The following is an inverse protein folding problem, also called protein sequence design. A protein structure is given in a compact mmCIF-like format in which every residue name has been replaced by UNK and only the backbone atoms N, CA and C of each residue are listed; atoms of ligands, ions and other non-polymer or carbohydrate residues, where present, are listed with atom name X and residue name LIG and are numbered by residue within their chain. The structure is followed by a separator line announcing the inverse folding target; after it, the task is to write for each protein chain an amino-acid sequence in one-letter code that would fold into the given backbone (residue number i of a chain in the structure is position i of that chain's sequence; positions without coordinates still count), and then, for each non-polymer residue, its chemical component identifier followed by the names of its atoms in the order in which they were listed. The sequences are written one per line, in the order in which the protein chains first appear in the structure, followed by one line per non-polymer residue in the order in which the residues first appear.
data_IF_785783535748
#
_entry.id   IF_785783535748
#
_cell.length_a   1.000
_cell.length_b   1.000
_cell.length_c   1.000
_cell.angle_alpha   90.00
_cell.angle_beta   90.00
_cell.angle_gamma   90.00
#
_symmetry.space_group_name_H-M   'P 1'
#
loop_
_entity.id
_entity.type
_entity.pdbx_description
1 polymer ?
#
# COMPACT_ATOMS: atom_id res chain seq x y z
N UNK A 1 14.28 0.75 -26.25
CA UNK A 1 13.88 0.09 -24.80
C UNK A 1 12.96 0.65 -24.57
N UNK A 2 11.15 0.50 -24.69
CA UNK A 2 10.18 1.08 -23.69
C UNK A 2 10.64 1.32 -22.15
N UNK A 3 11.26 2.09 -21.28
CA UNK A 3 11.34 2.08 -19.92
C UNK A 3 10.12 2.45 -19.43
N UNK A 4 9.12 1.00 -18.95
CA UNK A 4 8.13 1.78 -18.18
C UNK A 4 8.57 2.47 -16.84
N UNK A 5 8.01 4.17 -16.53
CA UNK A 5 7.77 4.71 -15.67
C UNK A 5 7.42 4.22 -14.24
N UNK A 6 8.14 4.06 -12.97
CA UNK A 6 7.89 3.32 -11.89
C UNK A 6 7.50 4.12 -10.93
N UNK A 7 7.07 4.63 -10.20
CA UNK A 7 6.96 5.59 -8.83
C UNK A 7 6.53 4.44 -7.73
N UNK A 8 7.55 4.55 -6.92
CA UNK A 8 7.50 3.95 -5.68
C UNK A 8 6.97 4.83 -4.18
N UNK A 9 5.86 4.76 -3.70
CA UNK A 9 6.08 5.48 -2.59
C UNK A 9 5.41 4.27 -1.21
N UNK A 10 6.68 4.87 -0.76
CA UNK A 10 6.23 4.40 0.95
C UNK A 10 6.00 4.98 2.09
N UNK A 11 5.70 4.98 3.46
CA UNK A 11 5.42 5.59 4.10
C UNK A 11 4.44 4.91 5.52
N UNK A 12 3.57 5.39 6.52
CA UNK A 12 3.62 5.13 7.75
C UNK A 12 1.82 4.83 6.95
N UNK A 13 1.06 4.21 8.41
CA UNK A 13 -0.08 3.48 8.05
C UNK A 13 -1.05 5.21 7.78
N UNK A 14 -2.26 5.26 7.14
CA UNK A 14 -2.73 7.18 7.52
C UNK A 14 -2.04 8.20 6.70
N UNK A 15 -1.04 7.98 6.12
CA UNK A 15 -0.49 8.86 5.63
C UNK A 15 -0.94 9.41 4.53
N UNK A 16 -1.61 9.12 3.80
CA UNK A 16 -2.53 9.18 2.65
C UNK A 16 -2.47 8.78 1.17
N UNK A 17 -1.04 7.85 1.56
CA UNK A 17 -0.52 7.30 0.41
C UNK A 17 -1.06 6.81 -0.87
N UNK A 18 -2.21 5.77 -0.21
CA UNK A 18 -3.13 5.47 -1.55
C UNK A 18 -4.25 6.31 -2.22
N UNK A 19 -4.49 7.64 -1.64
CA UNK A 19 -5.40 8.40 -2.30
C UNK A 19 -4.41 9.48 -2.75
N UNK A 20 -3.24 9.74 -2.41
CA UNK A 20 -2.28 10.62 -3.16
C UNK A 20 -1.55 9.42 -4.61
N UNK A 21 -1.13 8.50 -4.29
CA UNK A 21 -1.03 7.46 -5.44
C UNK A 21 -1.74 7.64 -6.45
N UNK A 22 -3.15 6.88 -5.97
CA UNK A 22 -4.13 7.12 -6.92
C UNK A 22 -4.14 8.10 -8.29
N UNK A 23 -4.45 9.40 -7.18
CA UNK A 23 -4.09 10.87 -7.96
C UNK A 23 -3.43 10.58 -8.80
N UNK A 24 -2.40 10.66 -8.63
CA UNK A 24 -0.75 10.99 -9.39
C UNK A 24 -1.09 10.27 -10.53
N UNK A 25 -1.09 8.93 -10.20
CA UNK A 25 -1.42 7.70 -11.48
C UNK A 25 -1.97 7.94 -12.45
N UNK A 26 -3.38 8.42 -12.28
CA UNK A 26 -4.65 9.22 -12.84
C UNK A 26 -3.81 10.37 -13.63
N UNK A 27 -3.53 11.07 -12.76
CA UNK A 27 -2.89 12.61 -13.65
C UNK A 27 -1.45 12.59 -14.49
N UNK A 28 -1.52 11.07 -15.00
CA UNK A 28 -0.18 10.76 -15.64
C UNK A 28 -0.58 9.92 -16.56
N UNK A 29 -1.48 9.43 -16.68
CA UNK A 29 -1.72 7.89 -17.05
C UNK A 29 -1.12 6.50 -16.64
N UNK A 30 -0.89 6.04 -15.05
CA UNK A 30 0.17 5.45 -15.11
C UNK A 30 -1.23 4.45 -14.02
N UNK A 31 -0.87 3.29 -14.46
CA UNK A 31 -1.47 2.63 -13.34
C UNK A 31 -1.22 2.63 -12.07
N UNK A 32 -2.19 2.38 -11.03
CA UNK A 32 -2.21 2.81 -9.39
C UNK A 32 -2.09 1.07 -9.53
N UNK A 33 -1.09 0.76 -7.94
CA UNK A 33 -1.10 -0.64 -7.69
C UNK A 33 -1.16 -0.28 -5.83
N UNK A 34 -1.93 -0.45 -5.54
CA UNK A 34 -2.17 -1.18 -3.61
C UNK A 34 -1.52 -1.91 -3.52
N UNK A 35 -0.63 -2.43 -3.10
CA UNK A 35 0.20 -3.40 -2.56
C UNK A 35 -0.46 -4.01 -1.32
N UNK A 36 -1.24 -3.17 -0.38
CA UNK A 36 -1.68 -3.41 0.71
C UNK A 36 -2.99 -4.25 0.86
N UNK A 37 -3.23 -3.87 -0.75
CA UNK A 37 -4.68 -4.94 -0.96
C UNK A 37 -4.25 -6.30 -1.25
N UNK A 38 -3.16 -6.63 -1.42
CA UNK A 38 -2.74 -7.67 -2.29
C UNK A 38 -2.15 -8.61 -0.64
N UNK A 39 -1.79 -7.63 -0.09
CA UNK A 39 -1.95 -8.53 1.48
C UNK A 39 -2.66 -8.90 2.28
N UNK A 40 -3.89 -7.91 2.07
CA UNK A 40 -5.29 -7.96 3.05
C UNK A 40 -6.01 -9.64 2.15
N UNK A 41 -5.83 -9.58 0.94
CA UNK A 41 -6.21 -10.68 0.23
C UNK A 41 -5.71 -12.16 0.77
N UNK A 42 -4.38 -11.85 1.21
CA UNK A 42 -3.69 -13.34 1.35
C UNK A 42 -4.58 -13.60 3.10
N UNK A 43 -4.30 -12.19 3.50
CA UNK A 43 -4.78 -12.01 5.13
C UNK A 43 -6.13 -13.05 5.40
N UNK A 44 -7.60 -12.45 4.33
CA UNK A 44 -8.23 -12.82 4.63
C UNK A 44 -8.71 -14.21 3.71
N UNK A 45 -7.57 -14.80 3.01
CA UNK A 45 -7.41 -16.53 2.72
C UNK A 45 -7.35 -17.08 3.92
N UNK A 46 -6.29 -16.72 4.90
CA UNK A 46 -5.50 -17.19 6.18
C UNK A 46 -7.12 -17.50 7.03
N UNK A 47 -7.91 -16.43 7.00
CA UNK A 47 -9.07 -16.39 7.98
C UNK A 47 -10.65 -16.88 7.21
N UNK A 48 -10.16 -17.26 6.36
CA UNK A 48 -11.61 -18.11 5.80
C UNK A 48 -10.97 -19.57 5.79
N UNK A 49 -9.77 -20.05 5.97
CA UNK A 49 -9.18 -21.32 5.96
C UNK A 49 -9.32 -21.72 7.34
N UNK A 50 -9.39 -21.03 8.21
CA UNK A 50 -9.43 -21.44 9.67
C UNK A 50 -7.39 -20.93 9.93
N UNK A 51 -6.67 -20.54 9.38
CA UNK A 51 -5.40 -20.60 9.65
C UNK A 51 -4.57 -19.49 10.36
N UNK A 52 -4.08 -19.74 11.45
CA UNK A 52 -3.21 -18.39 12.32
C UNK A 52 -2.18 -18.14 11.05
N UNK A 53 -2.73 -16.40 10.69
CA UNK A 53 -2.31 -15.47 9.95
C UNK A 53 -0.59 -15.18 10.27
N UNK A 54 0.13 -15.24 11.65
CA UNK A 54 1.09 -15.54 12.52
C UNK A 54 2.40 -16.61 11.84
N UNK A 55 1.39 -17.54 11.65
CA UNK A 55 1.95 -19.05 11.62
C UNK A 55 2.91 -19.27 10.53
N UNK A 56 3.79 -19.07 10.13
CA UNK A 56 4.61 -19.49 8.70
C UNK A 56 4.61 -20.73 7.99
N UNK A 57 4.35 -21.89 9.07
CA UNK A 57 4.54 -23.11 8.60
C UNK A 57 3.02 -23.47 7.74
N UNK A 58 1.73 -23.02 8.86
CA UNK A 58 0.49 -23.17 7.84
C UNK A 58 0.21 -22.07 6.93
N UNK A 59 0.76 -20.82 6.84
CA UNK A 59 0.72 -19.99 5.77
C UNK A 59 1.26 -20.73 4.93
N UNK A 60 2.72 -21.15 4.74
CA UNK A 60 3.30 -21.88 3.21
C UNK A 60 2.38 -23.14 3.19
N UNK A 61 1.86 -23.80 3.79
CA UNK A 61 0.94 -24.73 3.35
C UNK A 61 -0.22 -24.59 2.53
N UNK A 62 -0.92 -23.35 2.78
CA UNK A 62 -1.76 -22.65 2.54
C UNK A 62 -1.70 -21.92 1.08
N UNK A 63 -0.51 -20.87 0.94
CA UNK A 63 -0.13 -20.22 0.03
C UNK A 63 -0.10 -21.35 -2.01
N UNK A 64 0.04 -22.27 -1.87
CA UNK A 64 -0.46 -23.29 -3.23
C UNK A 64 -1.41 -22.78 -3.88
N UNK A 65 -2.73 -23.22 -2.84
CA UNK A 65 -3.86 -23.26 -3.25
C UNK A 65 -4.73 -21.78 -3.85
N UNK A 66 -3.61 -20.80 -3.38
CA UNK A 66 -4.16 -19.73 -3.60
C UNK A 66 -3.83 -19.04 -4.81
N UNK A 67 -5.21 -18.72 -5.78
CA UNK A 67 -5.09 -17.98 -6.97
C UNK A 67 -5.40 -16.63 -6.65
N UNK A 68 -4.38 -15.62 -6.59
CA UNK A 68 -4.51 -14.32 -6.35
C UNK A 68 -4.44 -13.06 -7.55
N UNK A 69 -5.46 -12.45 -8.18
CA UNK A 69 -5.40 -11.50 -9.48
C UNK A 69 -5.63 -10.07 -9.37
N UNK A 70 -5.08 -9.64 -9.34
CA UNK A 70 -4.94 -8.25 -9.30
C UNK A 70 -5.75 -7.66 -10.80
N UNK A 71 -6.46 -7.29 -10.70
CA UNK A 71 -7.37 -6.46 -12.16
C UNK A 71 -8.17 -5.22 -12.07
N UNK A 72 -7.99 -4.49 -12.95
CA UNK A 72 -8.52 -3.13 -13.43
C UNK A 72 -10.14 -3.19 -13.83
N UNK A 73 -11.14 -2.56 -13.23
CA UNK A 73 -12.21 -2.16 -13.90
C UNK A 73 -12.44 -1.45 -14.78
N UNK A 74 -13.42 -1.04 -15.51
CA UNK A 74 -13.69 -0.48 -16.67
C UNK A 74 -14.01 1.27 -16.25
N UNK A 75 -13.54 1.48 -14.55
CA UNK A 75 -13.12 2.91 -14.25
C UNK A 75 -11.71 2.83 -13.86
N UNK A 76 -10.87 1.70 -14.19
CA UNK A 76 -9.33 1.62 -13.70
C UNK A 76 -9.06 1.52 -12.39
N UNK A 77 -10.13 1.01 -12.11
CA UNK A 77 -10.05 1.12 -10.32
C UNK A 77 -9.13 -0.42 -10.02
N UNK A 78 -8.33 -0.38 -9.09
CA UNK A 78 -8.13 -1.66 -8.62
C UNK A 78 -8.64 -2.54 -8.31
N UNK A 79 -9.05 -3.52 -8.36
CA UNK A 79 -9.97 -4.85 -8.00
C UNK A 79 -8.68 -6.30 -7.62
N UNK A 80 -9.41 -6.91 -6.60
CA UNK A 80 -8.74 -8.20 -6.16
C UNK A 80 -9.70 -9.42 -6.19
N UNK A 81 -9.07 -10.59 -7.66
CA UNK A 81 -9.65 -11.63 -7.27
C UNK A 81 -9.01 -12.56 -5.97
N UNK A 82 -10.01 -13.05 -4.90
CA UNK A 82 -9.24 -14.25 -4.58
C UNK A 82 -10.10 -15.95 -5.01
N UNK A 83 -9.53 -16.68 -5.90
CA UNK A 83 -9.88 -18.12 -6.28
C UNK A 83 -10.86 -17.41 -7.54
N UNK A 84 -11.03 -16.55 -8.54
CA UNK A 84 -11.93 -15.69 -8.81
C UNK A 84 -13.52 -15.41 -8.19
N UNK A 85 -13.56 -14.96 -7.17
CA UNK A 85 -14.13 -14.04 -6.64
C UNK A 85 -13.83 -13.20 -6.42
N UNK A 86 -14.19 -11.78 -6.41
CA UNK A 86 -13.75 -10.58 -6.31
C UNK A 86 -14.15 -9.78 -4.89
N UNK A 87 -12.96 -9.71 -4.06
CA UNK A 87 -13.17 -9.68 -2.60
C UNK A 87 -12.34 -8.29 -2.37
N UNK A 88 -12.66 -7.20 -3.21
CA UNK A 88 -11.99 -6.13 -3.30
C UNK A 88 -12.79 -5.13 -1.96
N UNK A 89 -14.23 -5.27 -1.92
CA UNK A 89 -14.53 -4.45 -0.78
C UNK A 89 -14.64 -5.69 0.74
N UNK A 90 -14.52 -6.48 0.56
CA UNK A 90 -14.13 -7.39 1.87
C UNK A 90 -13.15 -7.31 2.16
N UNK A 91 -11.52 -6.84 1.49
CA UNK A 91 -10.31 -6.51 2.27
C UNK A 91 -10.47 -5.15 2.57
N UNK A 92 -11.90 -4.40 2.53
CA UNK A 92 -11.16 -3.36 2.96
C UNK A 92 -12.00 -2.86 4.52
N UNK A 93 -12.38 -3.70 5.28
CA UNK A 93 -12.89 -4.30 6.45
C UNK A 93 -12.00 -3.92 7.42
N UNK A 94 -12.15 -3.48 8.49
CA UNK A 94 -10.96 -3.30 9.59
C UNK A 94 -10.05 -4.56 10.38
N UNK A 95 -11.01 -5.30 10.15
CA UNK A 95 -10.58 -6.89 10.63
C UNK A 95 -9.20 -7.27 9.52
N UNK A 96 -9.81 -7.11 8.53
CA UNK A 96 -8.85 -7.63 7.43
C UNK A 96 -7.47 -6.66 7.46
N UNK A 97 -7.46 -5.49 7.82
CA UNK A 97 -6.25 -4.88 7.98
C UNK A 97 -5.44 -5.19 8.87
N UNK A 98 -5.83 -5.83 10.42
CA UNK A 98 -4.81 -6.47 11.29
C UNK A 98 -3.97 -7.82 10.36
N UNK A 99 -5.02 -8.44 9.56
CA UNK A 99 -4.49 -9.66 8.58
C UNK A 99 -3.44 -9.43 8.15
N UNK A 100 -3.39 -8.48 7.55
CA UNK A 100 -2.39 -8.09 6.73
C UNK A 100 -1.12 -7.75 7.06
N UNK A 101 -1.38 -6.73 7.87
CA UNK A 101 -0.48 -6.63 8.93
C UNK A 101 0.52 -7.69 9.67
N UNK A 102 -0.18 -9.51 9.76
CA UNK A 102 0.73 -10.23 10.21
C UNK A 102 0.83 -11.26 9.68
N UNK A 103 0.49 -11.37 7.86
CA UNK A 103 0.89 -11.66 6.85
C UNK A 103 2.02 -11.23 6.42
N UNK A 104 2.03 -9.90 6.12
CA UNK A 104 3.18 -9.57 5.60
C UNK A 104 4.61 -9.44 6.78
N UNK A 105 4.62 -9.70 7.53
CA UNK A 105 5.71 -9.78 8.46
C UNK A 105 6.49 -11.09 8.27
N UNK A 106 5.63 -12.13 7.08
CA UNK A 106 5.86 -13.64 7.01
C UNK A 106 6.72 -13.73 6.06
N UNK A 107 8.15 -14.16 5.68
CA UNK A 107 9.36 -14.08 4.47
C UNK A 107 8.56 -14.90 3.50
N UNK A 108 7.09 -16.37 3.66
CA UNK A 108 6.93 -16.92 2.79
C UNK A 108 5.72 -16.11 2.43
N UNK A 109 4.77 -15.68 2.81
CA UNK A 109 3.91 -15.25 2.06
C UNK A 109 4.93 -13.66 1.28
N UNK A 110 5.96 -13.06 1.68
CA UNK A 110 6.45 -11.86 1.13
C UNK A 110 6.94 -12.55 -0.41
N UNK A 111 7.87 -13.79 -0.08
CA UNK A 111 8.63 -14.56 -1.59
C UNK A 111 7.02 -14.57 -2.44
N UNK A 112 6.38 -15.11 -1.74
CA UNK A 112 4.90 -15.76 -2.69
C UNK A 112 4.20 -14.54 -3.55
N UNK A 113 4.27 -13.36 -2.97
CA UNK A 113 3.99 -11.42 -3.86
C UNK A 113 4.65 -11.31 -4.42
N UNK A 114 5.81 -11.42 -4.00
CA UNK A 114 7.11 -10.80 -4.76
C UNK A 114 7.36 -10.68 -6.04
N UNK A 115 7.28 -12.04 -6.83
CA UNK A 115 6.94 -11.83 -8.07
C UNK A 115 5.69 -11.11 -8.73
N UNK A 116 4.66 -11.54 -8.72
CA UNK A 116 3.19 -10.54 -9.14
C UNK A 116 3.23 -9.19 -9.16
N UNK A 117 4.40 -8.68 -8.03
CA UNK A 117 4.46 -7.13 -7.59
C UNK A 117 5.26 -6.54 -8.61
N UNK A 118 6.24 -7.36 -8.76
CA UNK A 118 7.88 -6.94 -9.95
C UNK A 118 7.42 -7.24 -11.34
N UNK A 119 6.17 -7.80 -11.45
CA UNK A 119 5.94 -8.30 -13.19
C UNK A 119 4.50 -7.26 -13.51
N UNK A 120 3.84 -6.24 -12.66
CA UNK A 120 3.42 -5.78 -13.29
C UNK A 120 4.37 -4.29 -13.32
N UNK A 121 4.95 -4.04 -12.66
CA UNK A 121 6.41 -2.97 -12.93
C UNK A 121 6.91 -3.11 -14.14
N UNK A 122 6.90 -4.42 -14.62
CA UNK A 122 8.26 -5.07 -15.68
C UNK A 122 6.81 -4.69 -17.29
N UNK A 123 5.54 -5.26 -16.54
CA UNK A 123 5.21 -4.97 -18.16
C UNK A 123 4.17 -3.48 -17.86
N UNK A 124 4.03 -2.59 -17.43
CA UNK A 124 3.78 -1.66 -17.09
C UNK A 124 4.21 -0.20 -16.35
N UNK A 125 3.72 0.88 -17.01
CA UNK A 125 3.95 2.14 -16.44
C UNK A 125 3.49 2.38 -14.55
N UNK A 126 3.46 2.16 -13.63
CA UNK A 126 3.05 1.98 -12.69
C UNK A 126 3.17 3.20 -11.43
N UNK A 127 2.84 3.38 -10.62
CA UNK A 127 2.35 4.09 -9.34
C UNK A 127 1.96 3.21 -7.90
N UNK A 128 2.73 2.38 -7.57
CA UNK A 128 3.12 1.64 -6.55
C UNK A 128 3.37 1.98 -4.71
N UNK A 129 2.07 1.81 -4.26
CA UNK A 129 2.39 2.57 -2.53
C UNK A 129 2.29 0.99 -1.89
N UNK A 130 3.30 1.18 -1.22
CA UNK A 130 3.25 0.35 0.21
C UNK A 130 4.17 0.85 2.04
N UNK A 131 4.96 -0.21 2.20
CA UNK A 131 5.90 0.17 3.33
C UNK A 131 7.52 -0.03 2.42
N UNK A 132 7.69 -1.32 1.70
CA UNK A 132 9.15 -1.05 1.48
C UNK A 132 9.03 -1.50 -0.25
N UNK A 133 8.16 -0.90 -0.94
CA UNK A 133 8.35 -0.86 -2.81
C UNK A 133 9.35 -0.33 -3.05
N UNK A 134 10.10 0.98 -2.25
CA UNK A 134 11.39 1.83 -3.04
C UNK A 134 12.87 0.66 -2.40
N UNK A 135 12.51 0.25 -1.42
CA UNK A 135 13.76 -0.58 -1.19
C UNK A 135 13.74 -2.29 -1.00
N UNK A 136 12.75 -2.68 -1.20
CA UNK A 136 12.59 -4.10 -1.57
C UNK A 136 11.76 -5.15 -2.71
N UNK A 137 10.91 -3.92 -3.00
CA UNK A 137 10.23 -4.61 -4.45
C UNK A 137 10.54 -3.83 -5.83
N UNK A 138 10.43 -3.10 -5.61
CA UNK A 138 11.38 -2.03 -6.91
C UNK A 138 12.38 -1.19 -6.31
N UNK A 139 14.32 -2.10 -6.02
CA UNK A 139 14.75 -1.25 -5.70
C UNK A 139 15.12 -0.20 -6.35
N UNK A 140 15.43 -0.45 -8.02
CA UNK A 140 15.64 0.05 -9.01
C UNK A 140 14.35 1.28 -9.25
N UNK A 141 13.19 1.45 -8.66
CA UNK A 141 12.01 2.33 -9.62
C UNK A 141 12.64 4.05 -9.57
N UNK A 142 12.07 3.98 -10.61
CA UNK A 142 12.72 5.70 -11.36
C UNK A 142 12.28 6.56 -10.33
N UNK A 143 11.33 6.92 -9.34
CA UNK A 143 11.36 7.68 -8.64
C UNK A 143 11.14 6.88 -7.12
N UNK A 144 11.45 7.37 -6.05
CA UNK A 144 10.78 6.32 -4.85
C UNK A 144 10.56 8.11 -3.82
N UNK A 145 9.33 7.86 -3.45
CA UNK A 145 8.89 8.98 -2.58
C UNK A 145 8.64 8.40 -0.67
N UNK A 146 9.09 8.92 0.22
CA UNK A 146 8.66 8.80 1.46
C UNK A 146 7.81 9.51 1.83
N UNK A 147 6.72 9.17 1.68
CA UNK A 147 5.60 9.70 2.14
C UNK A 147 5.36 9.92 4.23
N UNK A 148 5.20 10.76 4.58
CA UNK A 148 4.77 11.08 6.06
C UNK A 148 3.86 11.64 6.69
N UNK A 149 3.40 11.80 8.07
CA UNK A 149 2.72 12.51 8.61
C UNK A 149 2.85 12.45 10.16
N UNK A 150 2.92 13.50 11.28
CA UNK A 150 2.65 13.16 12.39
C UNK A 150 1.83 11.81 12.50
N UNK A 151 2.00 11.42 13.85
CA UNK A 151 0.84 10.30 14.00
C UNK A 151 -0.27 10.76 14.81
N UNK A 152 -0.51 11.76 15.24
CA UNK A 152 -1.57 12.84 15.67
C UNK A 152 -2.26 13.03 14.38
N UNK A 153 -1.71 14.03 13.50
CA UNK A 153 -2.27 14.27 12.25
C UNK A 153 -3.35 12.72 11.50
N UNK A 154 -2.23 11.85 11.52
CA UNK A 154 -2.67 10.73 10.63
C UNK A 154 -4.11 9.78 11.35
N UNK A 155 -3.63 10.10 13.00
CA UNK A 155 -4.91 9.60 13.74
C UNK A 155 -6.43 10.72 13.48
N UNK A 156 -6.19 11.60 13.28
CA UNK A 156 -7.11 12.54 13.37
C UNK A 156 -7.90 12.34 11.63
N UNK A 157 -6.76 12.27 10.71
CA UNK A 157 -7.47 12.10 9.78
C UNK A 157 -8.18 10.99 9.65
N UNK A 158 -7.85 9.30 10.24
CA UNK A 158 -8.46 8.33 10.22
C UNK A 158 -9.77 8.53 11.39
N UNK A 159 -9.77 9.24 12.47
CA UNK A 159 -10.90 8.77 13.22
C UNK A 159 -11.88 9.72 12.38
N UNK A 160 -11.85 11.13 11.89
CA UNK A 160 -12.76 11.34 11.22
C UNK A 160 -13.31 10.78 10.11
N UNK A 161 -12.28 9.81 9.17
CA UNK A 161 -13.45 8.74 8.55
C UNK A 161 -13.95 7.73 9.11
N UNK A 162 -13.72 7.48 10.46
CA UNK A 162 -14.39 6.63 10.98
C UNK A 162 -15.91 7.17 11.55
N UNK A 163 -15.53 8.28 11.77
CA UNK A 163 -17.02 9.14 12.80
C UNK A 163 -18.24 8.87 11.20
N UNK A 164 -17.40 9.40 9.77
CA UNK A 164 -18.29 9.50 8.87
C UNK A 164 -18.95 8.49 8.10
N UNK A 165 -18.61 7.21 8.89
CA UNK A 165 -19.28 5.80 8.70
C UNK A 165 -19.86 5.39 9.89
N UNK A 166 -20.36 6.58 10.55
CA UNK A 166 -20.77 5.93 11.92
C UNK A 166 -20.55 5.11 12.60
N UNK A 167 -19.00 4.97 12.78
CA UNK A 167 -18.03 3.92 13.49
C UNK A 167 -17.45 4.91 14.69
N UNK A 168 -17.97 4.27 16.09
CA UNK A 168 -17.69 5.28 17.27
C UNK A 168 -16.53 4.68 17.84
N UNK A 169 -15.27 5.31 17.61
CA UNK A 169 -14.11 4.84 18.22
C UNK A 169 -13.60 6.08 19.01
N UNK A 170 -12.89 6.14 20.54
CA UNK A 170 -12.18 6.76 20.80
C UNK A 170 -10.60 7.77 20.34
N UNK A 171 -10.59 8.62 20.05
CA UNK A 171 -9.19 9.35 19.26
C UNK A 171 -7.98 8.91 19.70
N UNK A 172 -7.77 8.59 21.09
CA UNK A 172 -6.83 8.02 21.90
C UNK A 172 -6.41 6.26 21.77
N UNK A 173 -7.73 5.51 21.15
CA UNK A 173 -7.52 4.61 20.62
C UNK A 173 -6.78 4.28 19.39
N UNK A 174 -7.54 5.23 18.53
CA UNK A 174 -6.80 5.15 17.18
C UNK A 174 -5.85 5.90 17.13
N UNK A 175 -4.95 6.65 18.02
CA UNK A 175 -3.85 7.03 17.79
C UNK A 175 -2.94 5.80 18.43
N UNK A 176 -3.01 5.04 19.55
CA UNK A 176 -2.38 3.98 19.62
C UNK A 176 -2.07 3.07 18.95
N UNK A 177 -3.42 2.79 18.36
CA UNK A 177 -3.52 1.60 17.80
C UNK A 177 -2.23 2.22 16.20
N UNK A 178 -2.63 3.41 15.58
CA UNK A 178 -1.09 3.77 14.78
C UNK A 178 -0.15 3.75 14.93
N UNK A 179 -0.05 4.27 16.14
CA UNK A 179 1.50 4.13 16.75
C UNK A 179 2.32 2.55 17.33
N UNK A 180 1.27 1.75 17.70
CA UNK A 180 1.44 0.44 17.58
C UNK A 180 1.73 -0.40 15.86
N UNK A 181 0.97 0.25 14.98
CA UNK A 181 1.13 -0.68 13.70
C UNK A 181 2.64 0.28 12.67
N UNK A 182 2.48 1.53 13.47
CA UNK A 182 4.13 1.99 13.43
C UNK A 182 5.21 1.61 13.58
N UNK A 183 5.33 0.91 15.08
CA UNK A 183 5.99 0.13 15.64
C UNK A 183 6.75 -1.14 14.77
N UNK A 184 5.20 -1.93 14.87
CA UNK A 184 5.50 -2.75 14.37
C UNK A 184 6.18 -2.87 12.82
N UNK A 185 5.07 -1.81 12.01
CA UNK A 185 5.94 -2.21 10.57
C UNK A 185 7.70 -1.76 10.57
N UNK A 186 8.00 -0.70 11.16
CA UNK A 186 9.26 -0.36 11.45
C UNK A 186 10.49 -1.19 12.31
N UNK A 187 9.86 -2.41 12.98
CA UNK A 187 10.74 -3.14 13.77
C UNK A 187 10.57 -4.25 13.46
N UNK A 188 9.69 -5.01 12.31
CA UNK A 188 9.68 -6.11 11.68
C UNK A 188 11.20 -6.43 11.15
N UNK A 189 11.90 -7.46 11.02
CA UNK A 189 13.01 -8.61 11.07
C UNK A 189 12.86 -8.27 9.55
N UNK A 190 11.85 -8.23 8.76
CA UNK A 190 12.25 -8.28 7.38
C UNK A 190 11.53 -7.54 6.74
N UNK A 191 12.18 -6.69 5.81
CA UNK A 191 11.34 -5.16 4.76
C UNK A 191 11.08 -4.25 5.85
N UNK A 192 11.56 -3.75 7.01
CA UNK A 192 11.22 -3.07 7.96
C UNK A 192 10.88 -1.67 7.30
N UNK A 193 9.93 -0.82 7.48
CA UNK A 193 9.01 0.41 7.20
C UNK A 193 10.40 1.73 7.19
N UNK A 194 11.17 1.56 6.41
CA UNK A 194 12.25 2.84 6.13
C UNK A 194 12.29 3.64 4.60
N UNK A 195 12.76 4.66 4.69
CA UNK A 195 12.88 5.61 3.61
C UNK A 195 13.85 4.48 2.82
N UNK A 196 13.99 4.35 1.35
CA UNK A 196 15.01 4.67 0.54
C UNK A 196 16.10 5.85 0.08
N UNK A 197 17.55 5.40 0.73
CA UNK A 197 18.66 6.16 0.63
C UNK A 197 18.82 7.49 -0.16
N UNK A 198 17.71 7.28 -1.41
CA UNK A 198 17.79 7.82 -2.47
C UNK A 198 16.07 8.07 -2.97
N UNK A 199 15.42 8.28 -1.68
CA UNK A 199 13.87 9.01 -1.39
C UNK A 199 13.68 10.45 -1.51
N UNK A 200 12.62 11.05 -2.53
CA UNK A 200 12.11 12.37 -1.86
C UNK A 200 11.15 11.81 -0.67
N UNK A 201 11.71 13.03 0.28
CA UNK A 201 10.59 13.16 1.18
C UNK A 201 9.64 13.95 1.06
N UNK A 202 8.39 13.97 1.55
CA UNK A 202 7.26 14.58 1.71
C UNK A 202 6.57 14.16 2.63
N UNK A 203 6.53 15.66 3.37
CA UNK A 203 5.56 15.46 4.91
C UNK A 203 4.60 16.25 4.73
N UNK A 204 3.07 15.33 5.04
CA UNK A 204 2.00 15.90 4.39
C UNK A 204 1.22 17.06 6.01
N UNK A 205 1.96 16.93 6.90
CA UNK A 205 1.64 17.40 8.25
C UNK A 205 0.29 18.33 8.11
N UNK A 206 0.65 19.36 7.55
CA UNK A 206 0.16 20.84 7.59
C UNK A 206 -0.18 20.77 5.98
N UNK A 207 -0.31 19.99 5.13
CA UNK A 207 -0.99 19.90 3.51
C UNK A 207 -2.02 19.27 3.86
N UNK A 208 -2.92 20.21 2.96
CA UNK A 208 -4.17 19.52 1.92
C UNK A 208 -3.81 18.52 1.49
N UNK A 209 -4.81 17.84 1.46
CA UNK A 209 -5.04 16.33 0.60
C UNK A 209 -4.72 16.80 -1.20
N UNK A 210 -5.31 18.07 -1.91
CA UNK A 210 -4.70 18.81 -3.01
C UNK A 210 -2.83 18.85 -3.25
N UNK A 211 -2.40 19.83 -1.89
CA UNK A 211 -1.35 20.42 -1.88
C UNK A 211 -0.20 19.28 -1.96
N UNK A 212 -0.92 18.18 -1.21
CA UNK A 212 -0.02 16.80 -1.05
C UNK A 212 0.07 15.69 -2.49
N UNK A 213 -1.19 15.74 -3.34
CA UNK A 213 -1.28 15.24 -4.81
C UNK A 213 -0.27 16.06 -5.67
N UNK A 214 -0.59 17.38 -5.44
CA UNK A 214 0.33 18.40 -5.93
C UNK A 214 1.83 18.52 -6.11
N UNK A 215 2.47 18.37 -4.72
CA UNK A 215 3.74 17.89 -4.03
C UNK A 215 4.05 16.51 -4.83
N UNK A 216 3.65 15.66 -5.01
CA UNK A 216 3.81 13.86 -5.48
C UNK A 216 3.94 14.57 -6.80
N UNK A 217 2.90 15.24 -7.52
CA UNK A 217 3.05 14.91 -9.05
C UNK A 217 4.24 16.25 -9.32
N UNK A 218 4.49 17.10 -8.94
CA UNK A 218 5.45 18.03 -9.20
C UNK A 218 6.82 17.15 -8.78
N UNK A 219 6.58 16.18 -7.68
CA UNK A 219 8.32 15.47 -8.16
C UNK A 219 7.96 14.50 -8.97
N UNK A 220 6.71 14.05 -9.31
CA UNK A 220 6.79 13.07 -11.26
C UNK A 220 7.41 13.74 -11.85
N UNK A 221 6.66 14.96 -12.60
CA UNK A 221 7.04 15.88 -13.54
C UNK A 221 8.75 15.84 -13.25
N UNK A 222 9.19 16.68 -12.17
CA UNK A 222 10.39 16.69 -12.52
C UNK A 222 11.56 15.26 -12.86
N UNK A 223 11.16 14.33 -12.27
CA UNK A 223 11.84 13.33 -12.65
C UNK A 223 11.63 12.78 -13.82
N UNK A 224 10.68 12.64 -14.66
CA UNK A 224 10.07 12.42 -15.64
C UNK A 224 9.74 12.85 -17.57
N UNK A 225 10.16 14.43 -16.55
CA UNK A 225 9.55 15.63 -17.99
C UNK A 225 8.37 15.19 -18.20
N UNK A 226 7.14 15.16 -17.47
CA UNK A 226 5.63 14.55 -17.63
C UNK A 226 5.06 15.59 -17.93
N UNK A 227 4.00 16.13 -18.05
CA UNK A 227 3.66 16.81 -18.34
C UNK A 227 1.85 16.39 -17.52
N UNK A 228 1.10 17.18 -16.87
CA UNK A 228 0.06 16.28 -16.53
C UNK A 228 -1.02 16.38 -17.50
N UNK A 229 -2.18 15.22 -17.66
CA UNK A 229 -3.00 15.98 -18.11
C UNK A 229 -4.12 16.61 -17.49
N UNK A 230 -4.69 17.22 -18.53
CA UNK A 230 -5.54 18.55 -17.64
C UNK A 230 -6.73 17.76 -17.86
#
# INVERSE_FOLDING_TARGET
MDTHITVAIDGPSGAGKSTIARAAARRFGLIYVDTGAIYRTVGLAGERAGVNCSDADAMQALLPALRIELVYDAAGEQRMLLNGEDVSDTIRLPEVSLLASRVSALPVVRAFLLDMQRSLARTHSVVMDGRDIGTVVLPDAGLKIFLSASAECRAQRRWRQLQEKGIQELYADVLRELEQRDYDDTHRAIAPLKAAPDAVHIDTSELTLEQSIDAVCAAVRTRFGLEADT
#
